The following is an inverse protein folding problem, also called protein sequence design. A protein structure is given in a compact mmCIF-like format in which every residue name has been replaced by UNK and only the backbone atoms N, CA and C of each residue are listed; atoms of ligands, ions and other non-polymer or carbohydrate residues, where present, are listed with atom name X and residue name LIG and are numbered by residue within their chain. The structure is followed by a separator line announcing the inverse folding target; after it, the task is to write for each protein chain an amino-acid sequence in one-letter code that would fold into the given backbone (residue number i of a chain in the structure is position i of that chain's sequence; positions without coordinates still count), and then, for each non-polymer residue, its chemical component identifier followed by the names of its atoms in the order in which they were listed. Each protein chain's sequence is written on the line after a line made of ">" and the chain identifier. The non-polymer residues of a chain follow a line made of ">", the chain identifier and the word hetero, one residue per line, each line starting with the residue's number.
data_IF_853290117245
#
_entry.id   IF_853290117245
#
_cell.length_a   1.000
_cell.length_b   1.000
_cell.length_c   1.000
_cell.angle_alpha   90.00
_cell.angle_beta   90.00
_cell.angle_gamma   90.00
#
_symmetry.space_group_name_H-M   'P 1'
#
loop_
_entity.id
_entity.type
_entity.pdbx_description
1 polymer ?
#
# COMPACT_ATOMS: atom_id res chain seq x y z
N UNK A 1 -26.99 19.30 -1.89
CA UNK A 1 -25.78 18.32 -2.82
C UNK A 1 -24.09 18.99 -2.07
N UNK A 2 -23.79 18.12 -1.01
CA UNK A 2 -22.66 18.67 -0.77
C UNK A 2 -21.25 18.83 -1.89
N UNK A 3 -21.25 20.08 -2.01
CA UNK A 3 -20.05 20.63 -2.78
C UNK A 3 -18.71 20.96 -2.60
N UNK A 4 -18.45 20.98 -1.36
CA UNK A 4 -17.22 20.88 -1.19
C UNK A 4 -17.15 20.58 0.51
N UNK A 5 -15.86 19.74 0.64
CA UNK A 5 -15.58 19.10 2.20
C UNK A 5 -14.48 19.36 2.34
N UNK A 6 -14.16 20.17 3.69
CA UNK A 6 -12.76 20.28 4.41
C UNK A 6 -12.67 19.29 5.82
N UNK A 7 -11.41 18.65 5.70
CA UNK A 7 -11.61 17.69 6.98
C UNK A 7 -10.34 18.05 7.88
N UNK A 8 -10.34 17.57 9.37
CA UNK A 8 -9.32 18.40 10.32
C UNK A 8 -9.70 16.86 11.21
N UNK A 9 -8.81 15.95 10.93
CA UNK A 9 -8.28 15.00 12.03
C UNK A 9 -8.13 15.81 13.46
N UNK A 10 -6.77 16.18 13.58
CA UNK A 10 -6.58 17.22 15.03
C UNK A 10 -7.87 17.67 15.82
N UNK A 11 -8.83 18.10 14.99
CA UNK A 11 -9.40 19.35 15.59
C UNK A 11 -10.53 18.49 15.58
N UNK A 12 -10.75 17.21 15.03
CA UNK A 12 -12.09 16.10 15.23
C UNK A 12 -13.29 16.84 14.54
N UNK A 13 -13.07 18.04 13.74
CA UNK A 13 -14.18 18.66 12.63
C UNK A 13 -14.06 18.68 11.47
N UNK A 14 -15.03 18.48 10.68
CA UNK A 14 -15.41 18.76 9.35
C UNK A 14 -16.26 20.15 8.71
N UNK A 15 -15.70 20.20 8.26
CA UNK A 15 -16.99 21.88 7.19
C UNK A 15 -17.01 21.44 6.00
N UNK A 16 -18.24 21.30 6.05
CA UNK A 16 -18.82 21.05 4.15
C UNK A 16 -19.67 22.81 3.70
N UNK A 17 -19.62 22.63 2.64
CA UNK A 17 -20.40 23.23 2.20
C UNK A 17 -21.67 22.56 1.31
N UNK A 18 -23.02 23.08 1.47
CA UNK A 18 -24.43 22.92 0.81
C UNK A 18 -25.28 23.77 0.71
N UNK A 19 -25.63 24.43 -0.84
CA UNK A 19 -26.04 25.33 -0.99
C UNK A 19 -25.89 26.98 -1.24
N UNK A 20 -24.87 27.24 -0.94
CA UNK A 20 -23.84 28.20 -0.49
C UNK A 20 -23.91 28.44 1.21
N UNK A 21 -24.38 27.00 2.02
CA UNK A 21 -24.24 27.71 3.43
C UNK A 21 -22.94 26.88 3.53
N UNK A 22 -22.35 26.82 5.35
CA UNK A 22 -21.37 26.14 5.33
C UNK A 22 -21.94 25.24 6.88
N UNK A 23 -21.58 24.41 6.62
CA UNK A 23 -21.74 23.39 7.98
C UNK A 23 -20.99 23.26 8.71
N UNK A 24 -20.69 23.13 10.04
CA UNK A 24 -19.77 22.12 10.99
C UNK A 24 -20.27 20.64 10.98
N UNK A 25 -19.63 19.62 11.64
CA UNK A 25 -19.64 18.33 11.67
C UNK A 25 -18.90 17.88 12.48
N UNK A 26 -18.63 16.94 13.45
CA UNK A 26 -17.54 16.20 14.49
C UNK A 26 -18.22 14.96 13.84
N UNK A 27 -16.72 13.76 14.25
CA UNK A 27 -17.05 12.81 13.95
C UNK A 27 -18.36 12.28 14.67
N UNK A 28 -19.12 12.27 15.58
CA UNK A 28 -20.49 11.94 16.19
C UNK A 28 -21.90 12.48 16.00
N UNK A 29 -22.49 11.68 15.81
CA UNK A 29 -24.02 12.31 15.43
C UNK A 29 -24.67 13.50 16.06
N UNK A 30 -24.49 13.22 17.35
CA UNK A 30 -24.75 14.10 18.54
C UNK A 30 -23.90 15.70 17.85
N UNK A 31 -22.84 15.75 17.12
CA UNK A 31 -21.86 16.72 17.02
C UNK A 31 -22.09 17.39 15.95
N UNK A 32 -23.62 17.77 15.32
CA UNK A 32 -23.99 18.37 14.12
C UNK A 32 -24.73 17.77 13.49
N UNK A 33 -24.89 18.16 11.96
CA UNK A 33 -24.12 19.40 11.71
C UNK A 33 -24.81 20.86 12.15
N UNK A 34 -24.28 21.91 12.72
CA UNK A 34 -24.49 22.81 12.92
C UNK A 34 -24.34 23.68 11.48
N UNK A 35 -25.09 24.95 11.03
CA UNK A 35 -24.85 26.35 10.56
C UNK A 35 -23.78 26.89 10.90
N UNK A 36 -22.50 27.31 10.37
CA UNK A 36 -21.70 28.35 10.44
C UNK A 36 -21.80 29.72 10.48
N UNK A 37 -21.78 30.59 11.33
CA UNK A 37 -22.07 31.89 11.23
C UNK A 37 -21.40 32.51 10.71
N UNK A 38 -20.87 33.78 9.70
CA UNK A 38 -20.26 34.69 9.33
C UNK A 38 -18.72 34.65 10.21
N UNK A 39 -19.02 34.47 10.98
CA UNK A 39 -17.68 34.80 12.21
C UNK A 39 -17.07 33.37 12.30
N UNK A 40 -17.93 32.65 12.27
CA UNK A 40 -17.02 31.14 12.44
C UNK A 40 -16.44 30.70 11.34
N UNK A 41 -16.71 31.06 9.95
CA UNK A 41 -16.09 31.25 8.93
C UNK A 41 -14.97 31.83 8.72
N UNK A 42 -14.45 33.28 9.03
CA UNK A 42 -13.66 34.08 9.45
C UNK A 42 -12.30 33.21 9.84
N UNK A 43 -12.64 32.64 11.12
CA UNK A 43 -12.03 31.92 12.08
C UNK A 43 -11.73 30.68 11.32
N UNK A 44 -12.11 30.05 11.03
CA UNK A 44 -12.21 28.58 9.85
C UNK A 44 -11.17 29.07 8.65
N UNK A 45 -11.49 30.05 8.13
CA UNK A 45 -10.57 30.34 6.77
C UNK A 45 -8.93 30.60 7.54
N UNK A 46 -9.33 31.16 8.64
CA UNK A 46 -7.73 31.32 9.38
C UNK A 46 -7.22 29.89 10.10
N UNK A 47 -7.77 29.33 9.90
CA UNK A 47 -7.52 27.30 10.14
C UNK A 47 -7.11 26.73 8.77
N UNK A 48 -7.45 27.43 7.96
CA UNK A 48 -7.54 26.38 6.94
C UNK A 48 -5.92 25.58 7.05
N UNK A 49 -4.82 25.38 6.67
CA UNK A 49 -4.05 24.96 7.09
C UNK A 49 -4.06 23.51 7.47
N UNK A 50 -4.73 23.78 8.78
CA UNK A 50 -5.39 22.12 9.54
C UNK A 50 -6.60 21.75 9.17
N UNK A 51 -7.19 21.74 7.60
CA UNK A 51 -8.17 21.13 7.25
C UNK A 51 -7.65 21.17 5.71
N UNK A 52 -7.78 19.77 4.83
CA UNK A 52 -7.07 19.51 3.80
C UNK A 52 -8.81 19.44 2.87
N UNK A 53 -8.92 18.96 2.23
CA UNK A 53 -9.96 18.68 0.69
C UNK A 53 -10.36 17.29 0.72
N UNK A 54 -11.63 16.98 1.22
CA UNK A 54 -12.20 15.77 1.22
C UNK A 54 -12.89 15.78 -0.24
N UNK A 55 -12.40 14.64 -1.31
CA UNK A 55 -13.09 15.41 -2.37
C UNK A 55 -13.09 13.57 -3.06
N UNK A 56 -14.66 13.39 -2.89
CA UNK A 56 -14.90 12.37 -3.54
C UNK A 56 -16.38 12.62 -4.01
N UNK A 57 -16.66 11.23 -5.74
CA UNK A 57 -18.28 11.60 -6.03
C UNK A 57 -19.28 11.03 -5.13
N UNK A 58 -20.28 12.07 -5.20
CA UNK A 58 -21.74 12.24 -4.41
C UNK A 58 -21.13 11.97 -2.49
N UNK A 59 -20.62 12.70 -2.54
CA UNK A 59 -20.49 13.23 -0.54
C UNK A 59 -21.63 13.49 0.55
N UNK A 60 -21.85 12.52 1.55
CA UNK A 60 -23.01 12.54 2.03
C UNK A 60 -22.51 12.60 3.58
N UNK A 61 -23.33 12.82 4.32
CA UNK A 61 -22.88 13.08 5.79
C UNK A 61 -22.49 11.96 6.50
N UNK A 62 -22.58 11.13 6.32
CA UNK A 62 -21.93 9.24 6.52
C UNK A 62 -20.77 9.53 6.36
N UNK A 63 -19.97 9.29 4.80
CA UNK A 63 -19.27 9.36 4.35
C UNK A 63 -18.29 10.38 5.24
N UNK A 64 -18.42 11.61 5.15
CA UNK A 64 -17.77 13.04 6.08
C UNK A 64 -17.78 12.53 7.26
N UNK A 65 -18.66 11.98 8.24
CA UNK A 65 -18.13 11.10 9.77
C UNK A 65 -17.40 10.15 9.59
N UNK A 66 -17.58 9.35 8.97
CA UNK A 66 -16.37 8.25 8.71
C UNK A 66 -14.88 8.13 8.20
N UNK A 67 -14.84 8.96 7.24
CA UNK A 67 -13.72 9.85 7.25
C UNK A 67 -12.66 10.53 8.07
N UNK A 68 -13.74 11.29 8.73
CA UNK A 68 -13.70 12.46 10.19
C UNK A 68 -13.06 11.53 11.48
N UNK A 69 -13.94 10.00 11.40
CA UNK A 69 -13.65 9.47 12.11
C UNK A 69 -12.16 8.90 12.11
N UNK A 70 -12.44 8.05 11.62
CA UNK A 70 -10.73 7.45 10.62
C UNK A 70 -9.74 8.46 10.87
N UNK A 71 -9.53 9.89 10.58
CA UNK A 71 -8.37 11.00 10.62
C UNK A 71 -8.65 11.39 12.24
N UNK A 72 -9.25 11.59 12.79
CA UNK A 72 -9.92 11.57 14.86
C UNK A 72 -8.82 10.41 14.92
N UNK A 73 -8.96 9.01 14.90
CA UNK A 73 -8.60 7.98 15.49
C UNK A 73 -6.94 8.08 15.28
N UNK A 74 -6.62 8.29 14.11
CA UNK A 74 -5.09 7.94 13.35
C UNK A 74 -4.15 9.28 14.31
N UNK A 75 -4.76 10.76 14.66
CA UNK A 75 -4.43 11.85 15.17
C UNK A 75 -4.37 11.17 16.60
N UNK A 76 -5.37 10.50 17.24
CA UNK A 76 -5.21 10.10 18.81
C UNK A 76 -4.38 9.66 19.16
N UNK A 77 -4.00 8.44 18.35
CA UNK A 77 -3.11 7.49 18.22
C UNK A 77 -2.20 7.91 18.28
N UNK A 78 -1.72 9.07 17.25
CA UNK A 78 -0.20 9.57 17.20
C UNK A 78 0.31 10.48 18.51
N UNK A 79 -0.90 11.03 18.93
CA UNK A 79 -0.84 11.94 20.45
C UNK A 79 -0.81 10.88 21.62
N UNK A 80 -1.21 9.67 21.78
CA UNK A 80 -0.90 8.83 22.63
C UNK A 80 0.67 8.46 22.63
N UNK A 81 0.82 7.74 21.37
CA UNK A 81 2.09 7.18 21.10
C UNK A 81 3.17 8.87 21.86
N UNK A 82 2.93 10.05 21.47
CA UNK A 82 3.98 10.71 21.78
C UNK A 82 4.03 11.12 23.58
N UNK A 83 2.67 10.71 23.95
CA UNK A 83 2.76 10.77 25.07
C UNK A 83 3.20 9.56 26.20
N UNK A 84 3.51 8.69 25.60
CA UNK A 84 4.65 7.49 25.84
C UNK A 84 6.15 8.12 26.08
N UNK A 85 6.16 8.61 25.33
CA UNK A 85 7.64 9.57 25.37
C UNK A 85 8.23 10.80 25.72
N UNK A 86 6.99 11.11 26.49
CA UNK A 86 7.07 12.37 27.44
C UNK A 86 7.24 11.82 28.84
N UNK A 87 8.49 12.48 28.91
CA UNK A 87 9.10 12.86 30.30
C UNK A 87 8.67 13.31 31.15
N UNK A 88 7.61 14.23 31.11
CA UNK A 88 7.09 15.26 31.69
C UNK A 88 5.98 14.19 32.80
N UNK A 89 5.10 13.55 31.85
CA UNK A 89 4.31 13.01 32.67
C UNK A 89 4.82 11.41 33.34
N UNK A 90 3.91 11.26 34.20
CA UNK A 90 3.93 9.73 35.29
C UNK A 90 4.58 8.82 34.76
N UNK A 91 5.59 7.51 34.69
CA UNK A 91 5.77 6.33 34.35
C UNK A 91 4.31 5.54 34.06
N UNK A 92 3.09 5.77 35.31
CA UNK A 92 1.98 5.11 35.01
C UNK A 92 0.93 5.91 33.85
N UNK A 93 0.89 7.21 33.96
CA UNK A 93 0.37 7.64 32.55
C UNK A 93 0.96 7.73 31.14
N UNK A 94 1.93 7.05 31.25
CA UNK A 94 2.69 6.83 30.29
C UNK A 94 2.52 5.65 29.73
N UNK A 95 2.50 4.62 30.43
CA UNK A 95 1.92 3.13 30.58
C UNK A 95 0.35 3.20 30.00
N UNK A 96 -0.26 4.08 30.54
CA UNK A 96 -1.89 3.89 29.59
C UNK A 96 -2.35 4.78 28.77
N UNK A 97 -1.16 5.69 28.46
CA UNK A 97 -1.11 6.40 26.89
C UNK A 97 -1.07 4.70 26.17
N UNK A 98 0.24 4.46 26.16
CA UNK A 98 0.89 3.38 25.32
C UNK A 98 -0.09 2.09 25.39
N UNK A 99 -0.83 1.84 26.59
CA UNK A 99 -1.91 0.97 26.42
C UNK A 99 -3.14 1.24 25.57
N UNK A 100 -3.31 2.26 25.49
CA UNK A 100 -4.26 3.34 25.15
C UNK A 100 -4.16 3.48 23.16
N UNK A 101 -2.86 3.60 22.96
CA UNK A 101 -2.85 3.22 21.54
C UNK A 101 -2.05 2.37 21.16
N UNK A 102 -1.86 1.18 21.93
CA UNK A 102 -2.01 -0.04 21.34
C UNK A 102 -3.29 -0.41 20.56
N UNK A 103 -4.08 -0.64 21.16
CA UNK A 103 -5.58 -0.71 20.76
C UNK A 103 -6.28 -0.08 19.02
N UNK A 104 -5.44 1.27 18.98
CA UNK A 104 -5.86 1.87 18.10
C UNK A 104 -4.58 1.95 16.69
N UNK A 105 -3.19 1.09 17.38
CA UNK A 105 -2.61 1.01 16.30
C UNK A 105 -2.41 -0.72 15.81
N UNK A 106 -4.16 -1.19 16.47
CA UNK A 106 -4.20 -2.39 15.33
C UNK A 106 -4.26 -2.32 13.96
N UNK A 107 -5.00 -0.64 13.81
CA UNK A 107 -5.23 -0.90 12.31
C UNK A 107 -4.30 -0.09 11.48
N UNK A 108 -4.30 -0.91 10.54
CA UNK A 108 -2.67 -0.73 9.87
C UNK A 108 -2.92 0.76 9.05
N UNK A 109 -3.87 1.09 8.63
CA UNK A 109 -4.17 2.64 8.53
C UNK A 109 -3.62 3.68 9.62
N UNK A 110 -3.83 3.53 10.94
CA UNK A 110 -3.60 4.35 12.01
C UNK A 110 -2.13 4.18 12.17
N UNK A 111 -1.35 2.63 12.14
CA UNK A 111 -0.13 2.48 12.55
C UNK A 111 0.94 3.35 11.38
N UNK A 112 0.38 3.08 10.23
CA UNK A 112 1.20 3.90 8.74
C UNK A 112 0.81 5.39 8.91
N UNK A 113 0.00 5.66 9.11
CA UNK A 113 0.01 7.29 9.62
C UNK A 113 0.94 7.67 11.12
N UNK A 114 0.99 6.86 12.16
CA UNK A 114 1.81 7.25 13.06
C UNK A 114 3.30 6.93 12.35
N UNK A 115 3.92 6.08 12.12
CA UNK A 115 5.10 5.72 11.67
C UNK A 115 5.44 6.80 10.83
N UNK A 116 4.55 6.90 9.74
CA UNK A 116 5.10 7.44 9.05
C UNK A 116 5.54 9.17 9.54
N UNK A 117 4.70 9.76 10.53
CA UNK A 117 5.13 10.73 11.29
C UNK A 117 6.51 11.18 11.91
N UNK A 118 6.15 9.38 12.72
CA UNK A 118 7.74 9.78 13.70
C UNK A 118 8.75 9.20 13.16
N UNK A 119 9.07 8.94 12.35
CA UNK A 119 10.27 8.37 11.07
C UNK A 119 10.60 9.50 10.25
N UNK A 120 9.59 10.72 9.93
CA UNK A 120 9.83 11.89 8.76
C UNK A 120 10.79 12.91 9.80
N UNK A 121 11.15 12.88 11.32
CA UNK A 121 11.34 13.86 12.05
C UNK A 121 12.35 12.90 12.94
N UNK A 122 13.26 13.72 13.19
CA UNK A 122 14.99 13.25 14.74
C UNK A 122 13.87 14.01 16.06
N UNK A 123 13.43 12.67 16.89
CA UNK A 123 13.38 13.09 17.97
C UNK A 123 13.65 14.23 18.64
N UNK A 124 12.81 15.27 19.43
CA UNK A 124 13.69 16.12 20.15
C UNK A 124 14.47 15.28 21.08
N UNK A 125 15.36 16.21 21.88
CA UNK A 125 16.16 15.93 23.25
C UNK A 125 15.41 15.72 24.33
N UNK A 126 14.41 16.00 24.56
CA UNK A 126 13.53 15.45 25.93
C UNK A 126 12.37 14.43 25.58
N UNK A 127 12.52 14.01 24.16
CA UNK A 127 11.73 12.42 23.71
C UNK A 127 12.32 11.23 24.42
N UNK A 128 11.61 10.89 25.12
CA UNK A 128 12.01 9.60 25.84
C UNK A 128 11.45 8.17 25.22
N UNK A 129 11.98 7.85 23.94
CA UNK A 129 11.81 6.82 22.75
C UNK A 129 12.22 5.29 23.96
N UNK A 130 13.52 5.26 24.17
CA UNK A 130 13.94 4.21 25.17
C UNK A 130 13.29 3.69 26.30
N UNK A 131 12.91 4.82 27.27
CA UNK A 131 11.98 4.75 28.47
C UNK A 131 10.58 4.25 27.52
N UNK A 132 9.83 5.26 26.66
CA UNK A 132 8.45 4.27 26.15
C UNK A 132 8.97 2.91 26.12
N UNK A 133 9.62 2.32 24.66
CA UNK A 133 9.92 1.27 24.24
C UNK A 133 9.94 0.27 25.63
N UNK A 134 10.77 0.57 26.71
CA UNK A 134 11.00 -0.17 28.25
C UNK A 134 9.65 -0.26 28.59
N UNK A 135 8.88 0.80 29.13
CA UNK A 135 7.22 0.57 29.18
C UNK A 135 6.64 -0.24 28.32
N UNK A 136 6.43 -0.46 27.28
CA UNK A 136 5.92 -0.80 26.47
C UNK A 136 6.00 -2.46 26.14
N UNK A 137 7.03 -2.73 26.45
CA UNK A 137 7.41 -4.54 26.71
C UNK A 137 7.06 -4.56 28.29
N UNK A 138 7.29 -3.64 29.35
CA UNK A 138 6.45 -3.69 30.29
C UNK A 138 5.14 -4.02 30.46
N UNK A 139 4.44 -3.39 30.06
CA UNK A 139 2.88 -4.11 29.48
C UNK A 139 2.29 -4.61 28.95
N UNK A 140 3.20 -5.25 27.88
CA UNK A 140 3.38 -6.14 27.03
C UNK A 140 2.36 -6.20 25.48
N UNK A 141 2.57 -4.55 25.44
CA UNK A 141 2.13 -4.50 23.89
C UNK A 141 2.49 -5.01 23.23
N UNK A 142 2.26 -5.24 21.90
CA UNK A 142 2.84 -5.92 20.72
C UNK A 142 3.08 -5.26 19.48
N UNK A 143 2.09 -4.32 19.11
CA UNK A 143 2.52 -3.49 17.92
C UNK A 143 2.78 -2.17 18.43
N UNK A 144 2.44 -1.55 19.46
CA UNK A 144 3.44 -0.45 19.76
C UNK A 144 4.89 -0.50 20.28
N UNK A 145 5.28 -1.67 21.34
CA UNK A 145 6.37 -2.02 21.04
C UNK A 145 7.16 -1.88 20.03
N UNK A 146 6.60 -2.64 18.80
CA UNK A 146 7.79 -2.78 17.45
C UNK A 146 7.42 -1.68 16.71
N UNK A 147 6.87 -0.33 17.01
CA UNK A 147 6.72 0.89 16.71
C UNK A 147 7.78 1.56 16.79
N UNK A 148 8.12 1.79 18.65
CA UNK A 148 9.19 2.18 19.68
C UNK A 148 10.35 1.97 19.06
N UNK A 149 10.19 0.39 19.17
CA UNK A 149 11.55 -0.37 18.79
C UNK A 149 12.21 0.35 17.28
N UNK A 150 10.96 -0.20 16.39
CA UNK A 150 11.34 1.14 15.40
C UNK A 150 11.90 2.13 15.07
N UNK A 151 11.37 3.18 15.75
CA UNK A 151 11.42 4.36 15.89
C UNK A 151 13.16 4.71 16.54
N UNK A 152 13.22 3.81 18.13
CA UNK A 152 14.47 4.04 18.95
C UNK A 152 15.89 3.75 17.65
N UNK A 153 15.59 2.29 16.92
CA UNK A 153 16.55 2.07 16.00
C UNK A 153 17.12 2.59 15.08
N UNK A 154 15.95 3.48 14.42
CA UNK A 154 15.88 4.24 13.11
C UNK A 154 16.69 6.40 13.75
N UNK A 155 16.80 6.39 14.85
CA UNK A 155 16.83 7.26 15.24
C UNK A 155 18.11 8.43 14.21
N UNK A 156 19.20 7.41 14.46
CA UNK A 156 20.21 7.86 13.97
C UNK A 156 20.37 8.14 12.72
N UNK A 157 19.82 7.73 11.93
CA UNK A 157 19.76 7.80 10.12
C UNK A 157 19.17 8.89 9.59
N UNK A 158 17.70 9.07 10.72
CA UNK A 158 16.89 9.99 10.11
C UNK A 158 17.55 11.19 10.16
N UNK A 159 18.36 12.48 10.53
CA UNK A 159 19.11 13.66 10.98
C UNK A 159 19.75 13.69 9.14
N UNK A 160 20.96 12.79 8.94
CA UNK A 160 21.65 12.79 7.46
C UNK A 160 20.51 12.64 6.71
N UNK A 161 19.39 11.71 6.90
CA UNK A 161 19.10 11.58 5.20
C UNK A 161 18.40 13.09 4.91
N UNK A 162 17.97 13.83 6.03
CA UNK A 162 16.63 14.97 6.18
C UNK A 162 17.66 15.74 5.19
N UNK A 163 19.18 16.02 5.92
CA UNK A 163 20.25 16.69 5.25
C UNK A 163 20.05 16.64 4.04
N UNK A 164 20.03 15.04 3.47
CA UNK A 164 20.10 14.95 2.29
C UNK A 164 18.94 15.42 1.33
N UNK A 165 17.66 15.04 1.99
CA UNK A 165 16.50 16.08 1.44
C UNK A 165 16.54 17.28 1.10
N UNK A 166 17.13 18.09 2.36
CA UNK A 166 17.35 19.80 2.02
C UNK A 166 18.20 20.06 0.83
N UNK A 167 19.18 19.59 0.53
CA UNK A 167 19.97 19.66 -0.45
C UNK A 167 19.22 19.45 -1.98
N UNK A 168 18.54 18.21 -1.69
CA UNK A 168 17.97 17.90 -3.10
C UNK A 168 16.75 18.76 -3.36
N UNK A 169 15.83 18.57 -2.05
CA UNK A 169 14.64 19.38 -2.38
C UNK A 169 15.21 21.12 -2.98
N UNK A 170 16.01 21.94 -2.51
CA UNK A 170 16.80 22.94 -2.65
C UNK A 170 16.76 23.02 -4.11
N UNK A 171 17.02 22.27 -4.59
CA UNK A 171 17.96 22.38 -6.52
C UNK A 171 17.05 21.77 -7.58
N UNK A 172 15.48 21.33 -6.79
CA UNK A 172 14.44 20.49 -7.61
C UNK A 172 13.21 21.20 -7.19
N UNK A 173 12.73 21.79 -6.11
CA UNK A 173 11.33 21.89 -5.91
C UNK A 173 11.30 23.22 -5.85
N UNK A 174 9.89 23.82 -5.97
CA UNK A 174 9.78 25.58 -6.43
C UNK A 174 9.15 25.21 -4.54
N UNK A 175 8.44 24.51 -4.12
CA UNK A 175 7.82 24.36 -3.09
C UNK A 175 8.00 23.24 -2.50
N UNK A 176 9.50 22.97 -1.26
CA UNK A 176 10.05 22.34 -1.02
C UNK A 176 8.34 21.30 0.16
N UNK A 177 8.08 22.82 0.58
CA UNK A 177 7.48 22.42 2.21
C UNK A 177 6.15 21.71 1.90
N UNK A 178 5.29 21.61 0.42
CA UNK A 178 4.63 21.08 0.16
C UNK A 178 4.62 19.56 0.11
N UNK A 179 5.92 19.63 -0.88
CA UNK A 179 6.37 18.26 -1.01
C UNK A 179 6.94 17.76 0.23
N UNK A 180 7.48 17.92 0.66
CA UNK A 180 7.76 17.69 2.54
C UNK A 180 6.40 17.11 3.35
N UNK A 181 5.47 17.85 3.13
CA UNK A 181 4.25 17.26 3.78
C UNK A 181 3.50 16.00 2.77
N UNK A 182 3.64 15.98 1.59
CA UNK A 182 3.45 14.78 0.60
C UNK A 182 4.27 13.45 1.23
N UNK A 183 5.66 13.50 1.53
CA UNK A 183 6.23 12.01 1.45
C UNK A 183 6.52 12.19 3.06
N UNK A 184 5.92 12.93 4.03
CA UNK A 184 5.33 12.66 4.97
C UNK A 184 4.26 11.67 5.31
N UNK A 185 3.31 11.93 3.91
CA UNK A 185 1.95 11.48 4.59
C UNK A 185 2.08 10.18 3.72
N UNK A 186 2.47 9.90 2.21
CA UNK A 186 2.34 9.22 1.66
C UNK A 186 3.97 8.30 2.16
N UNK A 187 4.45 8.45 3.38
CA UNK A 187 5.65 7.47 3.85
C UNK A 187 6.88 7.59 3.16
N UNK A 188 7.22 8.35 2.24
CA UNK A 188 8.23 8.11 1.34
C UNK A 188 9.98 8.29 2.61
N UNK A 189 9.62 9.12 3.72
CA UNK A 189 10.46 9.21 4.38
C UNK A 189 10.35 7.90 5.42
N UNK A 190 9.37 7.42 5.77
CA UNK A 190 10.06 6.52 6.83
C UNK A 190 10.15 5.17 6.09
N UNK A 191 10.11 5.20 4.55
CA UNK A 191 10.39 3.88 4.35
C UNK A 191 11.94 4.18 3.53
N UNK A 192 12.66 5.32 3.11
CA UNK A 192 13.59 5.46 3.17
C UNK A 192 14.80 5.30 4.26
N UNK A 193 14.36 5.71 5.28
CA UNK A 193 15.13 5.97 6.90
C UNK A 193 15.11 4.43 7.05
N UNK A 194 13.96 3.18 6.80
CA UNK A 194 13.81 1.88 7.06
C UNK A 194 15.52 1.62 6.19
N UNK A 195 15.16 1.72 4.88
CA UNK A 195 15.89 1.14 3.91
C UNK A 195 17.50 1.38 3.96
N UNK A 196 17.71 2.89 4.65
CA UNK A 196 18.78 3.43 4.61
C UNK A 196 19.42 2.17 5.96
N UNK A 197 18.76 2.50 6.96
CA UNK A 197 19.08 1.65 8.71
C UNK A 197 19.59 0.27 7.97
N UNK A 198 18.79 -0.37 7.56
CA UNK A 198 18.90 -1.71 6.89
C UNK A 198 19.94 -1.92 6.21
N UNK A 199 20.60 -0.86 5.36
CA UNK A 199 21.79 -1.02 4.22
C UNK A 199 21.26 -1.78 3.13
N UNK A 200 19.90 -1.54 2.81
CA UNK A 200 18.63 -2.21 1.75
C UNK A 200 18.68 -1.60 0.60
N UNK A 201 19.51 -1.48 -0.52
CA UNK A 201 19.13 -0.81 -1.95
C UNK A 201 18.21 -1.10 -2.58
N UNK A 202 17.62 -2.46 -2.52
CA UNK A 202 16.58 -3.13 -3.02
C UNK A 202 15.37 -1.98 -2.51
N UNK A 203 15.38 -2.54 -1.21
CA UNK A 203 14.39 -1.14 -0.42
C UNK A 203 14.33 -0.05 -0.95
N UNK A 204 15.46 0.50 -1.13
CA UNK A 204 15.64 2.10 -1.51
C UNK A 204 15.48 2.06 -3.12
N UNK A 205 15.74 0.99 -3.68
CA UNK A 205 15.32 1.19 -4.77
C UNK A 205 13.65 1.37 -5.85
N UNK A 206 12.85 0.24 -4.39
CA UNK A 206 11.11 0.19 -4.70
C UNK A 206 10.91 1.65 -4.15
N UNK A 207 11.37 2.88 -3.99
CA UNK A 207 10.93 4.01 -3.25
C UNK A 207 10.46 4.86 -4.77
N UNK A 208 11.85 5.25 -6.08
CA UNK A 208 11.11 5.39 -7.33
C UNK A 208 9.75 4.71 -8.14
N UNK A 209 9.75 3.62 -7.65
CA UNK A 209 8.44 3.06 -8.18
C UNK A 209 7.53 2.98 -7.27
N UNK A 210 7.43 3.28 -5.91
CA UNK A 210 6.36 3.28 -5.47
C UNK A 210 5.68 4.36 -5.59
N UNK A 211 6.62 5.61 -5.45
CA UNK A 211 6.17 7.01 -5.65
C UNK A 211 6.32 7.73 -6.64
N UNK A 212 6.79 7.35 -7.84
CA UNK A 212 7.70 8.05 -8.64
C UNK A 212 6.28 8.69 -9.13
N UNK A 213 5.27 7.82 -9.18
CA UNK A 213 4.30 8.08 -10.06
C UNK A 213 2.86 9.30 -8.89
N UNK A 214 2.97 9.10 -8.02
CA UNK A 214 2.22 10.26 -6.91
C UNK A 214 2.62 11.44 -6.89
N UNK A 215 4.03 11.53 -7.52
CA UNK A 215 4.24 13.23 -7.74
C UNK A 215 3.87 14.00 -9.42
N UNK A 216 3.15 12.69 -10.05
CA UNK A 216 2.88 13.11 -11.32
C UNK A 216 1.82 13.93 -12.15
N UNK A 217 1.03 13.48 -10.47
CA UNK A 217 -0.04 14.70 -10.87
C UNK A 217 -0.40 16.02 -10.14
N UNK A 218 0.86 16.00 -9.63
CA UNK A 218 1.54 17.73 -9.33
C UNK A 218 2.67 18.66 -10.17
N UNK A 219 2.67 18.47 -10.98
CA UNK A 219 2.80 19.33 -12.01
C UNK A 219 3.44 20.49 -11.70
N UNK A 220 2.99 21.60 -11.01
CA UNK A 220 3.25 22.90 -10.63
C UNK A 220 4.43 22.80 -9.62
N UNK A 221 4.77 21.87 -8.88
CA UNK A 221 5.42 21.83 -7.67
C UNK A 221 7.27 21.55 -8.10
N UNK A 222 6.81 20.72 -9.08
CA UNK A 222 8.74 20.44 -9.92
C UNK A 222 9.24 21.88 -10.52
N UNK A 223 10.02 22.09 -10.63
CA UNK A 223 10.90 23.29 -11.44
C UNK A 223 11.17 22.13 -12.44
N UNK A 224 10.80 22.32 -13.85
CA UNK A 224 11.09 21.90 -15.07
C UNK A 224 11.44 20.38 -15.21
N UNK A 225 11.91 19.79 -14.23
CA UNK A 225 12.43 18.48 -14.22
C UNK A 225 11.20 17.26 -13.88
N UNK A 226 11.24 16.12 -14.16
CA UNK A 226 9.84 15.46 -14.11
C UNK A 226 9.89 14.77 -12.74
N UNK A 227 9.08 14.15 -12.06
CA UNK A 227 9.24 13.67 -10.61
C UNK A 227 9.88 12.59 -10.56
N UNK A 228 10.04 11.53 -11.33
CA UNK A 228 11.00 10.37 -11.64
C UNK A 228 12.54 10.82 -11.55
N UNK A 229 13.07 11.87 -12.00
CA UNK A 229 14.57 12.47 -11.94
C UNK A 229 14.30 12.90 -10.53
N UNK A 230 13.76 13.82 -9.92
CA UNK A 230 13.69 14.19 -8.43
C UNK A 230 14.13 13.14 -7.62
N UNK A 231 13.19 12.07 -7.61
CA UNK A 231 12.93 10.86 -6.72
C UNK A 231 14.33 9.93 -6.77
N UNK A 232 14.98 10.11 -8.58
CA UNK A 232 16.01 9.13 -8.68
C UNK A 232 17.37 9.72 -7.77
N UNK A 233 16.98 11.32 -8.25
CA UNK A 233 18.64 12.32 -7.64
C UNK A 233 18.52 12.30 -5.80
N UNK A 234 17.20 12.34 -5.16
CA UNK A 234 17.16 11.80 -3.91
C UNK A 234 17.83 10.35 -3.65
N UNK A 235 17.43 9.55 -4.00
CA UNK A 235 17.58 8.20 -4.16
C UNK A 235 19.21 7.85 -4.25
N UNK A 236 19.77 8.39 -5.49
CA UNK A 236 21.25 8.55 -5.48
C UNK A 236 21.96 9.35 -4.44
N UNK A 237 21.44 10.47 -3.92
CA UNK A 237 22.43 11.05 -2.84
C UNK A 237 22.48 10.37 -1.46
N UNK A 238 21.33 9.45 -1.39
CA UNK A 238 21.37 9.04 -0.35
C UNK A 238 22.32 7.64 -0.44
N UNK A 239 22.75 6.76 -1.40
CA UNK A 239 23.15 5.76 -1.81
C UNK A 239 24.69 6.27 -1.66
N UNK A 240 24.49 7.43 -2.03
CA UNK A 240 26.56 7.94 -1.76
C UNK A 240 26.47 8.35 -0.16
N UNK A 241 25.88 9.41 0.31
CA UNK A 241 25.80 9.73 1.66
C UNK A 241 26.28 8.18 2.68
N UNK A 242 24.91 7.60 2.47
CA UNK A 242 25.17 6.19 3.83
C UNK A 242 26.09 5.30 2.64
N UNK A 243 26.75 5.68 1.39
CA UNK A 243 27.64 4.81 1.16
C UNK A 243 27.20 3.19 0.97
N UNK A 244 26.19 3.14 0.39
CA UNK A 244 25.08 1.80 0.28
C UNK A 244 25.82 1.42 -1.27
N UNK A 245 26.27 -0.07 -1.32
CA UNK A 245 26.75 -0.84 -1.64
C UNK A 245 26.20 -1.85 -2.61
N UNK A 246 26.01 -2.08 -3.87
CA UNK A 246 25.01 -2.96 -4.34
C UNK A 246 26.36 -4.55 -3.63
N UNK A 247 25.69 -4.75 -2.91
CA UNK A 247 26.39 -6.53 -2.41
C UNK A 247 26.06 -7.34 -3.42
N UNK A 248 27.14 -7.84 -3.80
CA UNK A 248 26.77 -9.25 -4.54
C UNK A 248 25.96 -10.31 -3.75
N UNK A 249 25.13 -11.18 -3.82
CA UNK A 249 24.64 -12.02 -2.25
C UNK A 249 25.91 -13.05 -2.35
N UNK A 250 26.70 -12.91 -1.24
CA UNK A 250 27.60 -13.76 -0.69
C UNK A 250 27.42 -13.55 0.56
N UNK A 251 27.34 -14.71 1.42
CA UNK A 251 26.88 -14.77 2.94
C UNK A 251 26.35 -13.55 3.28
N UNK A 252 25.16 -13.83 3.57
CA UNK A 252 24.45 -13.06 4.77
C UNK A 252 24.69 -13.62 5.81
N UNK A 253 25.20 -12.66 6.95
CA UNK A 253 24.64 -12.61 8.07
C UNK A 253 23.17 -13.58 8.34
N UNK A 254 23.05 -13.91 8.88
CA UNK A 254 22.02 -14.78 9.85
C UNK A 254 21.05 -13.81 9.88
N UNK A 255 20.11 -13.37 8.77
CA UNK A 255 18.56 -12.79 9.28
C UNK A 255 18.10 -13.64 9.84
N UNK A 256 17.08 -13.34 10.83
CA UNK A 256 15.79 -14.60 11.08
C UNK A 256 15.35 -14.48 9.54
N UNK A 257 15.38 -15.98 8.90
CA UNK A 257 14.55 -16.23 7.96
C UNK A 257 13.28 -15.16 7.61
N UNK A 258 13.21 -14.44 6.80
CA UNK A 258 11.60 -13.93 6.95
C UNK A 258 10.37 -15.18 6.57
N UNK A 259 9.73 -15.51 6.68
CA UNK A 259 8.77 -16.58 7.24
C UNK A 259 9.03 -17.37 5.57
N UNK A 260 9.13 -18.37 5.26
CA UNK A 260 9.93 -18.95 3.89
C UNK A 260 8.66 -18.80 3.23
N UNK A 261 7.81 -18.47 2.59
CA UNK A 261 6.84 -18.63 1.68
C UNK A 261 6.72 -19.74 1.05
N UNK A 262 5.69 -20.90 1.88
CA UNK A 262 6.19 -22.34 2.34
C UNK A 262 5.11 -22.94 0.54
N UNK A 263 4.31 -22.03 -0.18
CA UNK A 263 4.33 -22.14 -1.69
C UNK A 263 4.69 -21.58 -2.74
N UNK A 264 5.60 -20.36 -2.59
CA UNK A 264 6.43 -19.92 -3.71
C UNK A 264 8.01 -21.09 -3.83
N UNK A 265 8.30 -21.85 -2.08
CA UNK A 265 9.46 -22.52 -2.48
C UNK A 265 8.91 -23.63 -3.03
N UNK A 266 7.33 -24.33 -2.78
CA UNK A 266 6.99 -25.43 -3.42
C UNK A 266 6.85 -25.51 -4.79
N UNK A 267 6.40 -24.06 -5.29
CA UNK A 267 6.31 -23.97 -6.55
C UNK A 267 7.58 -24.15 -7.10
N UNK A 268 8.39 -23.27 -7.24
CA UNK A 268 10.10 -23.33 -6.97
C UNK A 268 10.28 -24.77 -7.05
N UNK A 269 10.01 -25.56 -6.13
CA UNK A 269 11.14 -26.76 -6.36
C UNK A 269 10.25 -27.90 -7.02
N UNK A 270 8.79 -27.67 -7.33
CA UNK A 270 8.44 -28.64 -8.42
C UNK A 270 9.17 -28.63 -9.93
N UNK A 271 9.23 -30.16 -9.85
CA UNK A 271 9.76 -30.52 -11.34
C UNK A 271 8.71 -31.05 -12.18
N UNK A 272 8.25 -30.96 -12.90
CA UNK A 272 7.02 -31.71 -13.65
C UNK A 272 7.53 -32.94 -14.33
N UNK A 273 9.34 -32.94 -14.42
CA UNK A 273 9.73 -34.15 -14.98
C UNK A 273 10.02 -35.41 -13.81
N UNK A 274 10.25 -35.23 -12.64
CA UNK A 274 10.05 -35.78 -11.12
C UNK A 274 8.53 -36.75 -10.97
N UNK A 275 7.61 -35.43 -10.95
CA UNK A 275 6.31 -36.02 -10.63
C UNK A 275 5.47 -37.14 -12.05
N UNK A 276 6.25 -37.50 -12.96
CA UNK A 276 5.58 -38.33 -14.02
C UNK A 276 5.44 -39.92 -13.80
N UNK A 277 6.19 -39.83 -12.93
CA UNK A 277 6.34 -40.98 -12.02
C UNK A 277 4.58 -41.82 -11.34
N UNK A 278 3.64 -42.46 -11.47
CA UNK A 278 2.30 -42.25 -10.57
C UNK A 278 2.42 -43.12 -9.26
N UNK A 279 2.91 -42.07 -8.65
CA UNK A 279 2.99 -42.82 -6.88
C UNK A 279 2.07 -43.06 -7.22
N UNK A 280 1.43 -44.39 -5.86
CA UNK A 280 0.25 -45.53 -5.82
C UNK A 280 -0.88 -44.45 -5.04
N UNK A 281 -1.73 -43.06 -5.31
CA UNK A 281 -2.22 -42.45 -4.72
C UNK A 281 -3.46 -42.97 -6.72
N UNK A 282 -4.93 -43.16 -5.65
CA UNK A 282 -5.95 -43.33 -6.66
C UNK A 282 -5.94 -42.13 -7.33
N UNK A 283 -5.72 -41.68 -9.08
CA UNK A 283 -5.70 -40.82 -9.44
C UNK A 283 -7.15 -40.67 -9.59
N UNK A 284 -8.26 -39.19 -8.89
CA UNK A 284 -9.36 -38.90 -9.21
C UNK A 284 -9.99 -38.98 -10.47
N UNK A 285 -11.60 -39.21 -10.76
CA UNK A 285 -11.67 -39.04 -11.98
C UNK A 285 -11.46 -37.57 -12.21
N UNK A 286 -12.09 -37.18 -13.21
CA UNK A 286 -11.74 -35.43 -14.03
C UNK A 286 -12.53 -34.61 -13.18
N UNK A 287 -13.91 -34.89 -13.23
CA UNK A 287 -14.66 -34.63 -12.67
C UNK A 287 -14.65 -34.11 -11.21
N UNK A 288 -14.51 -35.55 -10.39
CA UNK A 288 -14.15 -35.63 -8.76
C UNK A 288 -13.49 -34.87 -8.58
N UNK A 289 -12.20 -34.56 -9.34
CA UNK A 289 -10.83 -33.57 -9.24
C UNK A 289 -11.48 -32.32 -8.95
N UNK A 290 -12.28 -31.68 -10.20
CA UNK A 290 -12.64 -30.90 -10.57
C UNK A 290 -13.61 -30.19 -9.49
N UNK A 291 -14.63 -31.04 -8.94
CA UNK A 291 -15.66 -30.88 -7.72
C UNK A 291 -14.37 -30.52 -6.48
N UNK A 292 -14.11 -31.23 -6.18
CA UNK A 292 -12.76 -30.42 -5.10
C UNK A 292 -11.92 -29.35 -5.05
N UNK A 293 -11.71 -29.11 -6.46
CA UNK A 293 -10.88 -27.43 -6.75
C UNK A 293 -11.94 -26.33 -6.47
N UNK A 294 -13.30 -26.60 -6.87
CA UNK A 294 -14.31 -25.86 -7.16
C UNK A 294 -14.87 -25.59 -5.09
N UNK A 295 -15.34 -26.68 -4.67
CA UNK A 295 -15.04 -26.63 -3.12
C UNK A 295 -14.19 -26.06 -2.19
N UNK A 296 -12.68 -25.98 -2.85
CA UNK A 296 -11.47 -25.76 -2.36
C UNK A 296 -11.59 -23.97 -2.72
N UNK A 297 -11.79 -23.58 -4.02
CA UNK A 297 -11.68 -22.46 -4.34
C UNK A 297 -12.42 -21.06 -3.46
N UNK A 298 -14.18 -21.64 -3.72
CA UNK A 298 -14.92 -21.61 -2.63
C UNK A 298 -14.94 -21.13 -1.12
N UNK A 299 -14.09 -22.17 -0.69
CA UNK A 299 -13.64 -21.57 0.85
C UNK A 299 -12.96 -20.70 0.56
N UNK A 300 -11.83 -20.09 -0.04
CA UNK A 300 -10.85 -19.64 -0.43
C UNK A 300 -11.27 -18.03 -0.52
N UNK A 301 -12.03 -18.27 -1.49
CA UNK A 301 -12.87 -16.85 -1.58
C UNK A 301 -13.59 -16.58 -0.35
N UNK A 302 -14.26 -17.49 0.32
CA UNK A 302 -15.30 -16.72 1.70
C UNK A 302 -14.42 -16.16 2.42
N UNK A 303 -13.10 -16.99 2.87
CA UNK A 303 -12.03 -16.36 3.92
C UNK A 303 -11.46 -15.31 3.35
N UNK A 304 -11.31 -14.82 1.88
CA UNK A 304 -10.83 -13.67 1.31
C UNK A 304 -11.91 -12.00 1.81
N UNK A 305 -12.92 -12.64 1.22
CA UNK A 305 -14.42 -11.99 1.36
C UNK A 305 -14.56 -11.52 2.91
N UNK A 306 -13.58 -12.12 3.86
CA UNK A 306 -13.96 -11.61 5.04
C UNK A 306 -12.80 -11.72 5.83
N UNK A 307 -11.99 -11.24 4.83
CA UNK A 307 -10.33 -10.81 5.31
C UNK A 307 -9.72 -11.93 6.28
N UNK A 308 -10.05 -12.76 6.47
CA UNK A 308 -8.89 -14.00 7.11
C UNK A 308 -8.64 -14.38 6.42
N UNK A 309 -6.87 -13.32 6.07
CA UNK A 309 -5.86 -13.97 4.90
C UNK A 309 -5.38 -15.32 5.44
N UNK A 310 -4.95 -15.76 7.07
CA UNK A 310 -4.46 -16.63 7.18
C UNK A 310 -4.67 -17.98 6.89
N UNK A 311 -5.94 -18.24 6.93
CA UNK A 311 -6.85 -19.16 6.75
C UNK A 311 -6.92 -19.08 4.99
N UNK A 312 -7.35 -18.29 4.62
CA UNK A 312 -7.15 -18.01 2.79
C UNK A 312 -5.27 -18.71 2.22
N UNK A 313 -4.69 -18.14 2.77
CA UNK A 313 -3.12 -18.84 2.51
C UNK A 313 -3.22 -19.94 3.33
N UNK A 314 -3.48 -20.85 4.30
CA UNK A 314 -3.62 -22.23 4.77
C UNK A 314 -4.30 -23.05 3.33
N UNK A 315 -5.26 -23.05 2.99
CA UNK A 315 -6.33 -23.46 2.14
C UNK A 315 -5.46 -23.56 0.70
N UNK A 316 -5.24 -22.08 0.28
CA UNK A 316 -4.25 -22.08 -0.74
C UNK A 316 -3.04 -22.92 -0.75
N UNK A 317 -2.08 -23.14 0.12
CA UNK A 317 -1.37 -23.92 0.15
C UNK A 317 -2.68 -25.52 -0.37
N UNK A 318 -2.96 -25.79 0.37
CA UNK A 318 -3.52 -27.83 0.13
C UNK A 318 -4.09 -27.50 -1.08
N UNK A 319 -4.82 -26.34 -1.88
CA UNK A 319 -5.17 -26.12 -3.30
C UNK A 319 -4.14 -26.62 -4.25
N UNK A 320 -3.10 -25.63 -4.03
CA UNK A 320 -1.89 -25.47 -4.99
C UNK A 320 -1.29 -27.48 -5.38
N UNK A 321 -0.82 -27.83 -3.58
CA UNK A 321 -0.62 -29.14 -4.19
C UNK A 321 -1.92 -29.92 -4.06
N UNK A 322 -2.66 -30.00 -3.99
CA UNK A 322 -3.21 -30.75 -4.78
C UNK A 322 -3.79 -31.14 -6.38
N UNK A 323 -3.75 -29.70 -6.62
CA UNK A 323 -3.87 -29.08 -8.65
C UNK A 323 -2.13 -29.70 -8.94
N UNK A 324 -1.21 -29.74 -8.50
CA UNK A 324 0.20 -30.12 -8.66
C UNK A 324 0.29 -31.08 -8.88
N UNK A 325 -0.49 -31.87 -7.93
CA UNK A 325 -0.41 -33.65 -7.81
C UNK A 325 -1.30 -34.40 -8.84
N UNK A 326 -2.03 -33.53 -9.49
CA UNK A 326 -3.66 -33.87 -10.31
C UNK A 326 -3.72 -33.52 -11.76
N UNK A 327 -2.94 -31.70 -11.35
CA UNK A 327 -3.75 -31.25 -12.66
C UNK A 327 -2.62 -31.11 -13.99
N UNK A 328 -2.78 -30.23 -14.93
CA UNK A 328 -2.38 -29.87 -15.66
C UNK A 328 -1.62 -28.27 -15.37
N UNK A 329 -0.34 -27.85 -15.41
CA UNK A 329 0.18 -26.63 -14.96
C UNK A 329 -0.76 -25.20 -15.34
N UNK A 330 -1.16 -25.55 -16.33
CA UNK A 330 -2.41 -24.69 -16.96
C UNK A 330 -3.69 -24.10 -16.58
N UNK A 331 -4.05 -25.24 -16.16
CA UNK A 331 -5.39 -25.03 -14.86
C UNK A 331 -4.69 -24.14 -13.76
N UNK A 332 -4.20 -24.65 -13.07
CA UNK A 332 -3.53 -23.93 -11.77
C UNK A 332 -2.99 -22.27 -11.89
N UNK A 333 -2.79 -22.05 -13.05
CA UNK A 333 -2.36 -21.01 -13.22
C UNK A 333 -3.20 -19.69 -13.30
N UNK A 334 -4.16 -20.92 -14.46
CA UNK A 334 -5.58 -19.78 -14.46
C UNK A 334 -6.25 -19.72 -12.80
N UNK A 335 -6.80 -20.87 -11.94
CA UNK A 335 -7.31 -20.89 -10.62
C UNK A 335 -6.31 -20.00 -10.25
N UNK A 336 -4.87 -19.75 -9.95
CA UNK A 336 -4.33 -18.42 -8.98
C UNK A 336 -5.05 -17.03 -9.88
N UNK A 337 -4.80 -17.11 -11.58
CA UNK A 337 -5.21 -15.79 -11.42
C UNK A 337 -6.34 -15.03 -11.33
N UNK A 338 -7.38 -16.11 -11.19
CA UNK A 338 -8.94 -15.91 -10.76
C UNK A 338 -9.16 -15.38 -9.60
N UNK A 339 -8.61 -16.04 -8.91
CA UNK A 339 -8.23 -15.88 -7.23
C UNK A 339 -7.81 -14.87 -7.27
N UNK A 340 -7.04 -14.46 -7.99
CA UNK A 340 -6.02 -13.25 -7.38
C UNK A 340 -6.96 -11.53 -8.36
N UNK A 341 -7.69 -12.13 -8.92
CA UNK A 341 -8.82 -11.02 -9.09
C UNK A 341 -9.73 -10.66 -8.30
N UNK A 342 -10.52 -11.86 -7.71
CA UNK A 342 -11.64 -12.07 -5.95
C UNK A 342 -10.35 -11.25 -5.37
N UNK A 343 -9.30 -11.43 -5.29
CA UNK A 343 -8.42 -11.19 -3.96
C UNK A 343 -8.20 -9.26 -4.18
N UNK A 344 -8.06 -8.75 -5.42
CA UNK A 344 -7.73 -7.86 -5.67
C UNK A 344 -9.18 -6.76 -5.74
N UNK A 345 -9.92 -7.04 -6.50
CA UNK A 345 -11.64 -7.05 -6.05
C UNK A 345 -12.10 -6.88 -4.46
N UNK A 346 -11.63 -7.68 -3.31
CA UNK A 346 -12.13 -7.52 -2.34
C UNK A 346 -10.91 -6.68 -1.61
N UNK A 347 -10.12 -5.64 -2.55
CA UNK A 347 -9.14 -5.25 -1.86
C UNK A 347 -7.84 -5.84 -1.36
N UNK A 348 -7.69 -7.16 -1.46
CA UNK A 348 -6.48 -7.47 -1.24
C UNK A 348 -5.07 -7.28 -1.52
N UNK A 349 -4.91 -6.21 -2.06
CA UNK A 349 -4.03 -6.02 -2.88
C UNK A 349 -2.87 -7.02 -2.47
N UNK A 350 -2.01 -6.91 -1.59
CA UNK A 350 -0.70 -7.92 -1.53
C UNK A 350 -1.54 -9.26 -2.01
N UNK A 351 -2.39 -9.91 -0.93
CA UNK A 351 -2.56 -11.51 -1.72
C UNK A 351 -2.66 -11.76 -2.82
N UNK A 352 -3.68 -10.37 -3.57
CA UNK A 352 -3.48 -10.72 -5.06
C UNK A 352 -2.11 -10.59 -5.95
N UNK A 353 -1.25 -9.59 -5.86
CA UNK A 353 -0.11 -9.93 -5.49
C UNK A 353 1.01 -11.35 -5.47
N UNK A 354 0.84 -11.28 -4.67
CA UNK A 354 1.21 -12.98 -4.58
C UNK A 354 1.04 -14.17 -5.23
N UNK A 355 -0.70 -14.05 -5.47
CA UNK A 355 -1.22 -15.06 -6.05
C UNK A 355 -0.49 -14.99 -7.97
N UNK A 356 -0.62 -13.79 -7.96
CA UNK A 356 -0.38 -13.58 -9.33
C UNK A 356 1.57 -14.20 -10.10
N UNK A 357 2.04 -13.66 -8.83
CA UNK A 357 3.94 -13.97 -8.72
C UNK A 357 3.65 -15.81 -8.35
N UNK A 358 2.81 -16.49 -7.98
CA UNK A 358 2.74 -17.74 -8.13
C UNK A 358 2.33 -18.78 -9.32
N UNK A 359 1.73 -17.64 -9.89
CA UNK A 359 1.46 -18.28 -10.99
C UNK A 359 2.17 -17.72 -12.45
N UNK A 360 3.22 -16.85 -12.19
CA UNK A 360 4.46 -16.74 -12.80
C UNK A 360 5.32 -17.63 -12.54
N UNK A 361 5.48 -18.36 -11.10
CA UNK A 361 6.55 -19.25 -10.92
C UNK A 361 6.09 -20.51 -11.79
N UNK A 362 5.03 -20.76 -12.02
CA UNK A 362 4.86 -21.95 -12.78
C UNK A 362 5.55 -22.34 -14.43
N UNK A 363 6.50 -20.78 -14.96
CA UNK A 363 6.84 -20.75 -16.02
C UNK A 363 5.52 -21.41 -17.42
N UNK A 364 4.42 -21.27 -16.98
CA UNK A 364 3.64 -21.26 -18.10
C UNK A 364 3.10 -20.33 -19.22
N UNK A 365 2.96 -20.46 -20.09
CA UNK A 365 3.25 -19.20 -21.13
C UNK A 365 1.91 -19.22 -21.53
N UNK A 366 0.46 -18.45 -20.62
CA UNK A 366 -1.09 -18.28 -20.62
C UNK A 366 -0.76 -16.83 -21.15
N UNK A 367 -1.70 -16.08 -21.93
CA UNK A 367 -2.04 -14.99 -21.34
C UNK A 367 -2.48 -14.51 -20.70
N UNK A 368 -3.57 -15.52 -19.69
CA UNK A 368 -4.37 -15.11 -18.73
C UNK A 368 -3.33 -14.46 -17.71
N UNK A 369 -2.15 -15.44 -17.28
CA UNK A 369 -1.51 -15.31 -16.11
C UNK A 369 -0.31 -13.72 -16.78
N UNK A 370 -0.22 -13.44 -17.90
CA UNK A 370 0.39 -11.58 -18.03
C UNK A 370 -0.81 -10.87 -18.60
N UNK A 371 -2.37 -11.04 -18.65
CA UNK A 371 -3.13 -10.08 -18.68
C UNK A 371 -3.17 -9.65 -17.09
N UNK A 372 -3.21 -11.16 -16.06
CA UNK A 372 -3.78 -10.77 -14.52
C UNK A 372 -2.08 -10.09 -14.30
N UNK A 373 -1.27 -10.01 -14.72
CA UNK A 373 -0.29 -9.14 -13.82
C UNK A 373 -0.22 -7.58 -14.74
N UNK A 374 -0.20 -7.19 -16.25
CA UNK A 374 -1.18 -6.47 -16.53
C UNK A 374 -2.00 -5.27 -15.72
N UNK A 375 -3.37 -5.92 -15.23
CA UNK A 375 -4.71 -5.60 -14.44
C UNK A 375 -4.12 -5.50 -12.82
N UNK A 376 -3.04 -6.25 -12.32
CA UNK A 376 -2.21 -5.66 -10.96
C UNK A 376 -1.90 -4.40 -11.04
N UNK A 377 -0.24 -4.23 -12.30
CA UNK A 377 -0.31 -3.17 -12.26
C UNK A 377 -0.97 -1.73 -12.66
N UNK A 378 -1.97 -1.93 -13.42
CA UNK A 378 -2.70 -0.79 -13.76
C UNK A 378 -3.78 -0.63 -12.18
N UNK A 379 -4.50 -1.88 -11.56
CA UNK A 379 -4.76 -1.28 -9.80
C UNK A 379 -4.06 -0.51 -9.00
N UNK A 380 -2.31 -1.18 -9.26
CA UNK A 380 -0.88 -0.40 -8.37
C UNK A 380 -1.26 0.81 -8.47
N UNK A 381 -1.72 1.59 -9.84
CA UNK A 381 -1.75 3.06 -10.06
C UNK A 381 -0.43 3.22 -11.02
N UNK A 382 0.09 2.40 -11.77
CA UNK A 382 1.46 2.25 -12.89
C UNK A 382 0.85 2.24 -14.09
N UNK A 383 0.19 3.19 -14.47
CA UNK A 383 -0.95 3.09 -16.07
C UNK A 383 0.28 2.76 -17.08
N UNK A 384 1.65 3.80 -17.50
CA UNK A 384 2.23 3.31 -17.86
C UNK A 384 3.00 1.85 -18.02
N UNK A 385 3.45 1.06 -16.87
CA UNK A 385 3.87 0.01 -17.26
C UNK A 385 2.49 -1.24 -16.85
N UNK A 386 1.41 -0.82 -16.85
CA UNK A 386 0.44 -1.77 -16.92
C UNK A 386 -0.03 -1.55 -18.90
N UNK A 387 0.09 -0.46 -19.12
CA UNK A 387 0.42 -0.34 -20.44
C UNK A 387 1.43 -1.06 -21.58
N UNK A 388 2.69 -1.24 -20.97
CA UNK A 388 3.53 -1.60 -21.20
C UNK A 388 3.58 -3.15 -21.14
N UNK A 389 3.08 -4.13 -20.39
CA UNK A 389 2.80 -5.14 -19.80
C UNK A 389 1.41 -5.71 -20.65
N UNK A 390 0.28 -4.89 -21.27
CA UNK A 390 -1.08 -5.40 -22.13
C UNK A 390 0.11 -5.13 -23.59
N UNK A 391 0.59 -4.03 -23.84
CA UNK A 391 1.41 -3.81 -25.32
C UNK A 391 2.47 -5.38 -25.43
N UNK A 392 3.07 -6.07 -24.68
CA UNK A 392 3.92 -6.89 -24.36
C UNK A 392 3.12 -7.93 -24.45
N UNK A 393 1.71 -8.37 -23.69
CA UNK A 393 0.65 -9.44 -23.91
C UNK A 393 0.45 -9.66 -24.90
N UNK A 394 -0.30 -8.16 -25.97
CA UNK A 394 -0.59 -8.53 -27.09
C UNK A 394 0.40 -8.51 -28.61
N UNK A 395 1.77 -8.70 -28.16
CA UNK A 395 2.61 -8.40 -29.34
C UNK A 395 2.98 -10.11 -28.78
N UNK A 396 2.89 -10.94 -27.67
CA UNK A 396 3.34 -12.28 -27.69
C UNK A 396 2.24 -12.87 -28.01
N UNK A 397 0.80 -12.52 -27.78
CA UNK A 397 -0.31 -13.24 -27.98
C UNK A 397 -1.65 -12.08 -28.95
N UNK A 398 -1.30 -11.73 -29.93
CA UNK A 398 -2.31 -10.78 -30.72
C UNK A 398 -3.31 -11.19 -30.84
N UNK A 399 -4.27 -12.46 -30.69
CA UNK A 399 -5.26 -12.58 -30.73
C UNK A 399 -6.27 -12.82 -29.55
N UNK A 400 -5.37 -12.84 -28.09
CA UNK A 400 -5.86 -12.22 -26.96
C UNK A 400 -6.65 -11.02 -26.72
N UNK A 401 -8.22 -11.44 -26.85
CA UNK A 401 -9.10 -10.24 -26.89
C UNK A 401 -8.93 -9.66 -24.88
N UNK A 402 -8.72 -10.64 -24.10
CA UNK A 402 -8.81 -9.53 -22.58
C UNK A 402 -7.28 -9.06 -22.66
N UNK A 403 -6.29 -9.14 -23.31
CA UNK A 403 -4.90 -7.94 -23.46
C UNK A 403 -5.72 -6.95 -24.19
N UNK A 404 -6.06 -7.04 -25.48
CA UNK A 404 -6.40 -5.49 -26.10
C UNK A 404 -7.23 -4.65 -25.79
N UNK A 405 -8.86 -5.36 -25.04
CA UNK A 405 -9.17 -4.68 -23.65
C UNK A 405 -8.56 -4.21 -22.64
N UNK A 406 -8.00 -4.80 -22.27
CA UNK A 406 -7.21 -4.32 -20.86
C UNK A 406 -6.34 -2.99 -21.45
N UNK A 407 -5.46 -3.05 -22.83
CA UNK A 407 -5.15 -2.00 -23.48
C UNK A 407 -6.19 -0.28 -23.07
N UNK A 408 -7.02 -0.64 -23.77
CA UNK A 408 -7.68 -0.06 -24.11
C UNK A 408 -8.38 1.07 -22.81
N UNK A 409 -8.99 -0.02 -21.60
CA UNK A 409 -9.07 0.28 -20.66
C UNK A 409 -8.09 1.54 -19.95
N UNK A 410 -6.99 1.10 -20.04
CA UNK A 410 -5.64 1.85 -19.62
C UNK A 410 -5.98 3.05 -20.21
N UNK A 411 -5.59 3.15 -21.40
CA UNK A 411 -5.79 4.14 -22.26
C UNK A 411 -7.41 5.27 -21.96
N UNK A 412 -8.31 4.65 -21.94
CA UNK A 412 -9.24 5.06 -21.22
C UNK A 412 -9.00 6.25 -19.34
N UNK A 413 -8.33 5.10 -18.85
CA UNK A 413 -8.05 5.97 -17.18
C UNK A 413 -7.05 6.90 -17.76
N UNK A 414 -6.22 6.94 -18.09
CA UNK A 414 -5.28 7.96 -19.22
C UNK A 414 -5.78 9.34 -19.45
N UNK A 415 -7.11 9.10 -19.67
CA UNK A 415 -7.87 10.16 -20.06
C UNK A 415 -7.80 10.20 -21.69
N UNK A 416 -7.15 9.52 -22.38
CA UNK A 416 -6.55 9.12 -23.93
C UNK A 416 -7.65 8.56 -24.68
N UNK A 417 -8.88 8.99 -24.47
CA UNK A 417 -10.35 8.75 -25.34
C UNK A 417 -10.75 8.19 -27.01
N UNK A 418 -9.96 8.60 -27.26
CA UNK A 418 -9.64 8.72 -29.21
C UNK A 418 -9.21 7.36 -29.58
N UNK A 419 -7.59 7.38 -28.52
CA UNK A 419 -6.91 6.23 -28.62
C UNK A 419 -7.56 4.63 -28.30
N UNK A 420 -8.62 4.93 -26.86
CA UNK A 420 -8.70 4.22 -26.20
C UNK A 420 -10.32 3.43 -27.30
N UNK A 421 -10.86 4.53 -27.76
CA UNK A 421 -12.03 4.19 -28.39
C UNK A 421 -11.04 3.19 -30.02
N UNK A 422 -10.16 3.67 -30.86
CA UNK A 422 -9.47 3.11 -31.79
C UNK A 422 -9.39 1.74 -31.61
N UNK A 423 -8.72 1.83 -30.32
CA UNK A 423 -8.38 -0.14 -29.48
C UNK A 423 -9.79 -0.65 -29.79
N UNK A 424 -11.02 -0.30 -29.04
CA UNK A 424 -12.04 -0.84 -28.54
C UNK A 424 -12.62 -1.22 -30.41
N UNK A 425 -12.72 -0.33 -31.27
CA UNK A 425 -13.03 -0.01 -32.40
C UNK A 425 -12.66 -1.72 -33.22
N UNK A 426 -11.12 -1.32 -33.45
CA UNK A 426 -9.85 -2.20 -33.89
C UNK A 426 -10.27 -3.46 -33.40
N UNK A 427 -10.37 -4.00 -31.92
CA UNK A 427 -10.66 -5.13 -30.86
C UNK A 427 -11.54 -5.68 -31.34
N UNK A 428 -13.13 -5.11 -31.52
CA UNK A 428 -14.40 -5.32 -32.15
C UNK A 428 -14.51 -5.54 -33.48
N UNK A 429 -13.70 -4.87 -34.50
CA UNK A 429 -13.58 -5.28 -35.83
C UNK A 429 -12.67 -6.80 -36.19
N UNK A 430 -11.86 -6.96 -35.10
CA UNK A 430 -11.19 -8.53 -35.28
C UNK A 430 -11.51 -9.38 -34.34
N UNK A 431 -12.60 -9.10 -33.73
CA UNK A 431 -13.43 -9.78 -32.65
C UNK A 431 -14.72 -9.64 -32.84
N UNK A 432 -15.93 -9.94 -33.45
CA UNK A 432 -16.90 -8.72 -33.74
C UNK A 432 -17.66 -10.16 -32.80
#
# INVERSE_FOLDING_TARGET
>A
MIEQVLISGKLGKALYRENEQYFLVGAEEASGPWECRPGDLALLEDCRPNFYAFVEPQVDLGKIRKKLLAERTAHRALSLVLGGMDKILSEETRALSIEAAEEALQEHIVFTFVRNRLLARALPREADAEGALALADGVKTAVATKLYREVVDRQAVIKPLLDVWQEVAMRFLRDPIAIENLFIETGVFAEAVSAVAEKNLQKLNLLVVKFGNAFASNKSLVSQASSTVFINAFKNQLVQTFNLHYVEPQQAVRIPKLPVDPIAEMLKAYDPRKHSKPQRRKTLRADEAKDRVDRQIKAIEDQILNDDISHARKYLFDLIKFQLEQGKLKYLGMTLCNLAQKAIAANALLLGEALINYALLLRVEDPVIFCAQAELKRKQGSSADALAAYDATIAQFPTNVVAQNGRAEVLKELNRFEDALAAYDATIAQFP
#
